data_IF_728778204121
#
_entry.id   IF_728778204121
#
_cell.length_a   1.000
_cell.length_b   1.000
_cell.length_c   1.000
_cell.angle_alpha   90.00
_cell.angle_beta   90.00
_cell.angle_gamma   90.00
#
_symmetry.space_group_name_H-M   'P 1'
#
loop_
_entity.id
_entity.type
_entity.pdbx_description
1 polymer ?
#
# COMPACT_ATOMS: atom_id res chain seq x y z
N UNK A 1 -14.04 0.42 -9.26
CA UNK A 1 -13.17 1.03 -7.18
C UNK A 1 -12.86 2.50 -8.48
N UNK A 2 -13.16 3.42 -8.14
CA UNK A 2 -13.25 4.88 -8.15
C UNK A 2 -11.96 5.22 -7.92
N UNK A 3 -11.19 6.59 -8.42
CA UNK A 3 -10.00 7.26 -7.65
C UNK A 3 -10.43 7.43 -6.22
N UNK A 4 -11.91 7.85 -5.89
CA UNK A 4 -11.77 8.32 -4.80
C UNK A 4 -12.09 7.45 -3.83
N UNK A 5 -12.58 6.25 -4.08
CA UNK A 5 -12.13 5.38 -2.86
C UNK A 5 -10.93 4.88 -2.54
N UNK A 6 -9.74 5.28 -3.10
CA UNK A 6 -8.39 4.81 -3.47
C UNK A 6 -7.63 5.54 -2.35
N UNK A 7 -8.42 7.00 -2.94
CA UNK A 7 -7.31 7.90 -1.68
C UNK A 7 -8.19 8.03 -0.23
N UNK A 8 -9.46 6.78 0.54
CA UNK A 8 -9.68 6.74 1.38
C UNK A 8 -8.34 5.72 2.00
N UNK A 9 -8.11 4.85 1.30
CA UNK A 9 -6.88 3.95 1.34
C UNK A 9 -5.39 4.64 1.58
N UNK A 10 -4.87 5.60 1.18
CA UNK A 10 -3.88 6.56 1.27
C UNK A 10 -4.11 7.41 2.37
N UNK A 11 -5.35 7.95 2.83
CA UNK A 11 -5.35 8.59 4.09
C UNK A 11 -5.04 7.60 5.40
N UNK A 12 -5.56 6.66 5.46
CA UNK A 12 -5.76 5.73 6.61
C UNK A 12 -4.40 5.14 6.44
N UNK A 13 -3.24 4.82 5.27
CA UNK A 13 -2.24 4.51 4.91
C UNK A 13 -1.28 5.53 5.75
N UNK A 14 -1.60 6.61 5.28
CA UNK A 14 -0.66 8.30 6.02
C UNK A 14 -0.70 7.86 7.82
N UNK A 15 -1.81 8.06 8.08
CA UNK A 15 -2.07 7.71 9.59
C UNK A 15 -1.17 6.62 10.38
N UNK A 16 -1.31 5.58 9.13
CA UNK A 16 -0.26 4.64 10.47
C UNK A 16 1.43 4.75 9.94
N UNK A 17 1.58 5.21 8.75
CA UNK A 17 2.85 5.74 8.42
C UNK A 17 3.51 6.77 9.29
N UNK A 18 2.54 7.79 9.60
CA UNK A 18 2.50 8.99 10.76
C UNK A 18 2.93 8.51 12.35
N UNK A 19 2.12 7.47 12.82
CA UNK A 19 2.37 6.73 13.58
C UNK A 19 4.07 6.10 13.41
N UNK A 20 4.74 5.26 12.91
CA UNK A 20 5.26 4.36 12.40
C UNK A 20 6.52 5.22 12.66
N UNK A 21 6.80 6.59 11.61
CA UNK A 21 7.43 7.71 12.22
C UNK A 21 8.32 7.61 13.46
N UNK A 22 7.55 7.54 14.62
CA UNK A 22 7.19 7.88 15.67
C UNK A 22 7.91 6.95 16.58
N UNK A 23 8.16 5.65 15.60
CA UNK A 23 8.94 4.13 16.45
C UNK A 23 10.35 5.12 17.18
N UNK A 24 10.90 4.30 17.71
CA UNK A 24 12.64 3.86 17.63
C UNK A 24 12.95 2.80 16.97
N UNK A 25 14.39 3.05 16.42
CA UNK A 25 14.82 2.26 15.36
C UNK A 25 14.31 0.57 16.02
N UNK A 26 14.60 -0.15 17.52
CA UNK A 26 14.28 -0.97 18.39
C UNK A 26 13.20 -1.65 17.52
N UNK A 27 12.15 -0.61 17.74
CA UNK A 27 10.81 -1.33 17.69
C UNK A 27 10.17 -1.33 16.49
N UNK A 28 10.90 -0.77 15.96
CA UNK A 28 10.52 -0.52 14.15
C UNK A 28 11.02 -1.59 13.10
N UNK A 29 12.30 -2.22 14.22
CA UNK A 29 13.18 -2.88 13.31
C UNK A 29 12.54 -4.53 14.18
N UNK A 30 12.30 -4.45 15.25
CA UNK A 30 11.81 -5.70 15.95
C UNK A 30 11.76 -7.14 16.00
N UNK A 31 12.04 -7.99 15.60
CA UNK A 31 10.99 -9.42 14.70
C UNK A 31 10.27 -9.76 15.85
N UNK A 32 8.66 -9.85 15.80
CA UNK A 32 8.04 -10.25 16.31
C UNK A 32 7.26 -11.95 16.05
N UNK A 33 7.81 -12.29 15.40
CA UNK A 33 7.63 -13.68 14.77
C UNK A 33 6.75 -14.30 14.16
N UNK A 34 5.31 -13.30 13.33
CA UNK A 34 4.38 -13.48 12.62
C UNK A 34 4.86 -12.49 11.23
N UNK A 35 4.13 -12.56 10.49
CA UNK A 35 3.55 -11.78 9.52
C UNK A 35 5.07 -12.00 8.41
N UNK A 36 5.26 -10.57 8.48
CA UNK A 36 6.92 -10.05 7.65
C UNK A 36 7.87 -9.95 8.65
N UNK A 37 7.78 -10.55 9.85
CA UNK A 37 8.64 -10.18 11.45
C UNK A 37 8.98 -9.20 12.00
N UNK A 38 8.54 -7.74 11.39
CA UNK A 38 8.82 -6.67 11.87
C UNK A 38 7.37 -5.20 11.30
N UNK A 39 7.38 -4.34 11.99
CA UNK A 39 6.80 -3.45 11.17
C UNK A 39 7.59 -2.85 10.25
N UNK A 40 9.01 -2.57 10.13
CA UNK A 40 9.50 -1.98 8.80
C UNK A 40 9.27 -2.81 7.69
N UNK A 41 10.00 -4.55 7.96
CA UNK A 41 9.15 -5.29 6.47
C UNK A 41 8.00 -5.11 6.72
N UNK A 42 7.28 -5.27 7.37
CA UNK A 42 5.57 -5.37 6.94
C UNK A 42 5.31 -4.19 5.97
N UNK A 43 5.77 -2.67 6.02
CA UNK A 43 5.38 -1.44 5.35
C UNK A 43 5.62 -1.70 3.96
N UNK A 44 7.28 -2.27 4.23
CA UNK A 44 7.87 -2.43 2.64
C UNK A 44 7.10 -3.82 2.13
N UNK A 45 6.85 -4.54 3.16
CA UNK A 45 5.62 -5.64 1.60
C UNK A 45 4.78 -5.67 1.54
N UNK A 46 3.72 -4.54 2.06
CA UNK A 46 2.67 -3.85 1.71
C UNK A 46 3.20 -3.41 0.07
N UNK A 47 4.02 -2.48 0.59
CA UNK A 47 4.26 -1.11 -1.13
C UNK A 47 4.58 -2.77 -2.22
N UNK A 48 5.46 -3.26 -1.78
CA UNK A 48 5.87 -4.40 -2.98
C UNK A 48 4.68 -4.83 -3.37
N UNK A 49 3.53 -4.89 -2.69
CA UNK A 49 2.82 -6.08 -3.38
C UNK A 49 2.15 -4.93 -4.62
N UNK A 50 2.04 -3.61 -4.49
CA UNK A 50 1.88 -2.82 -5.45
C UNK A 50 2.66 -2.52 -6.55
N UNK A 51 4.14 -2.58 -6.30
CA UNK A 51 5.29 -2.63 -7.24
C UNK A 51 5.03 -3.88 -8.19
N UNK A 52 4.93 -5.11 -7.28
CA UNK A 52 4.80 -6.23 -7.91
C UNK A 52 3.77 -6.58 -9.27
N UNK A 53 2.16 -6.17 -8.73
CA UNK A 53 1.35 -6.76 -9.04
C UNK A 53 1.01 -5.43 -10.37
N UNK A 54 0.96 -3.97 -9.71
CA UNK A 54 0.09 -2.93 -10.60
C UNK A 54 1.54 -2.36 -11.70
N UNK A 55 2.99 -2.03 -11.20
CA UNK A 55 4.13 -1.59 -11.81
C UNK A 55 4.80 -2.48 -12.41
N UNK A 56 4.61 -3.74 -11.87
CA UNK A 56 5.30 -4.66 -13.17
C UNK A 56 4.49 -5.40 -13.88
N UNK A 57 3.41 -5.86 -13.19
CA UNK A 57 2.37 -6.83 -13.77
C UNK A 57 1.79 -6.74 -14.54
N UNK A 58 0.82 -5.52 -14.59
CA UNK A 58 -0.18 -4.92 -15.50
C UNK A 58 0.95 -3.60 -16.48
N UNK A 59 1.28 -3.14 -15.45
CA UNK A 59 1.92 -1.59 -16.02
C UNK A 59 3.23 -1.72 -16.57
N UNK A 60 3.56 -3.44 -16.80
CA UNK A 60 5.09 -3.15 -17.18
C UNK A 60 6.21 -2.36 -17.14
N UNK A 61 6.10 -1.25 -16.15
CA UNK A 61 6.85 0.35 -15.81
C UNK A 61 7.91 -0.52 -14.63
N UNK A 62 7.96 -1.88 -13.75
CA UNK A 62 8.75 -2.57 -13.48
C UNK A 62 9.54 -3.50 -13.44
N UNK A 63 10.65 -3.90 -13.72
CA UNK A 63 11.34 -4.94 -13.97
C UNK A 63 11.83 -6.00 -12.79
N UNK A 64 12.32 -5.53 -11.83
CA UNK A 64 12.46 -5.99 -10.37
C UNK A 64 11.67 -5.22 -9.18
N UNK A 65 10.54 -5.66 -9.41
CA UNK A 65 9.17 -4.89 -8.22
C UNK A 65 9.71 -5.25 -6.89
N UNK A 66 10.40 -6.64 -6.79
CA UNK A 66 10.76 -6.30 -5.04
C UNK A 66 12.02 -6.38 -4.68
N UNK A 67 12.51 -5.51 -3.69
CA UNK A 67 13.49 -5.16 -2.85
C UNK A 67 14.32 -6.39 -2.45
N UNK A 68 15.72 -6.60 -2.65
CA UNK A 68 16.56 -7.04 -1.67
C UNK A 68 16.39 -7.24 -0.48
N UNK A 69 17.05 -8.44 0.23
CA UNK A 69 16.91 -8.16 2.23
C UNK A 69 18.18 -7.22 2.25
N UNK A 70 18.85 -7.15 1.44
CA UNK A 70 19.96 -5.96 1.70
C UNK A 70 19.59 -4.64 1.95
N UNK A 71 18.59 -4.83 0.89
CA UNK A 71 18.27 -3.15 0.64
C UNK A 71 16.98 -3.24 1.77
N UNK A 72 16.25 -4.28 1.94
CA UNK A 72 14.76 -3.92 3.07
C UNK A 72 15.75 -3.36 4.62
N UNK A 73 17.09 -4.29 4.92
CA UNK A 73 17.78 -3.86 5.94
C UNK A 73 18.48 -2.46 6.60
N UNK A 74 18.39 -1.16 5.40
CA UNK A 74 18.98 -0.18 5.26
C UNK A 74 17.81 1.01 5.29
N UNK A 75 16.45 0.39 4.70
CA UNK A 75 15.38 1.32 4.72
C UNK A 75 15.17 1.68 5.76
N UNK A 76 14.78 3.28 5.84
CA UNK A 76 14.50 3.99 6.97
C UNK A 76 12.76 4.62 6.73
N UNK A 77 12.05 5.02 7.34
CA UNK A 77 11.00 5.31 7.07
C UNK A 77 10.75 6.29 6.13
N UNK A 78 11.26 7.02 5.46
CA UNK A 78 11.43 7.98 4.90
C UNK A 78 11.56 7.48 3.37
N UNK A 79 12.12 6.36 3.54
CA UNK A 79 12.60 5.64 2.06
C UNK A 79 11.20 4.75 1.49
N UNK A 80 10.73 4.37 3.37
CA UNK A 80 9.30 3.27 2.43
C UNK A 80 8.00 4.34 2.44
N UNK A 81 8.23 5.29 2.72
CA UNK A 81 7.27 6.77 2.49
C UNK A 81 7.13 6.74 0.79
N UNK A 82 8.24 6.77 0.31
CA UNK A 82 8.96 7.11 -1.22
C UNK A 82 8.30 5.80 -1.67
N UNK A 83 8.75 4.54 -1.51
CA UNK A 83 8.47 3.51 -1.68
C UNK A 83 6.90 3.79 -2.44
N UNK A 84 5.93 3.74 -1.06
CA UNK A 84 4.65 4.13 -1.08
C UNK A 84 4.37 5.07 -2.22
N UNK A 85 5.39 6.50 -2.27
CA UNK A 85 4.31 7.54 -3.23
C UNK A 85 4.04 6.67 -4.94
N UNK A 86 5.32 5.88 -5.30
CA UNK A 86 5.67 5.29 -6.40
C UNK A 86 4.79 4.46 -6.13
N UNK A 87 4.06 3.42 -5.66
CA UNK A 87 2.84 2.45 -5.33
C UNK A 87 1.43 3.56 -5.92
N UNK A 88 1.38 4.62 -5.15
CA UNK A 88 0.59 5.68 -5.28
C UNK A 88 0.33 6.09 -6.85
N UNK A 89 1.43 6.27 -7.61
CA UNK A 89 1.90 6.37 -9.12
C UNK A 89 1.10 5.32 -9.96
N UNK A 90 1.22 4.15 -9.21
CA UNK A 90 0.68 2.86 -10.49
C UNK A 90 -0.64 2.71 -10.39
N UNK A 91 -1.06 3.36 -9.01
CA UNK A 91 -2.38 3.39 -9.23
C UNK A 91 -2.99 4.39 -9.87
N UNK A 92 -2.26 5.54 -10.06
CA UNK A 92 -3.00 6.80 -10.84
C UNK A 92 -3.23 6.15 -12.38
N UNK A 93 -1.79 5.85 -12.62
CA UNK A 93 -1.55 5.23 -14.21
C UNK A 93 -2.80 4.21 -14.31
N UNK A 94 -3.07 3.07 -13.45
CA UNK A 94 -3.83 2.11 -13.91
C UNK A 94 -5.10 2.93 -14.09
N UNK A 95 -5.83 3.87 -13.71
CA UNK A 95 -6.83 4.34 -13.50
C UNK A 95 -6.95 5.22 -15.29
N UNK A 96 -5.55 5.58 -15.80
CA UNK A 96 -5.65 6.39 -16.44
C UNK A 96 -5.62 5.32 -17.76
N UNK A 97 -5.10 4.05 -18.08
CA UNK A 97 -5.04 3.60 -18.63
C UNK A 97 -5.50 2.10 -19.00
N UNK A 98 -6.86 1.80 -18.08
CA UNK A 98 -7.30 0.86 -18.36
C UNK A 98 -9.00 1.34 -17.50
N UNK A 99 -9.30 2.37 -17.51
CA UNK A 99 -10.21 3.07 -17.37
C UNK A 99 -11.63 2.33 -17.96
N UNK A 100 -11.12 2.61 -19.90
CA UNK A 100 -12.64 1.02 -20.07
C UNK A 100 -12.30 -0.27 -20.01
N UNK A 101 -10.61 -0.59 -20.08
CA UNK A 101 -10.72 -1.88 -20.01
C UNK A 101 -10.33 -2.73 -18.85
N UNK A 102 -10.71 -2.41 -17.64
CA UNK A 102 -10.28 -2.41 -16.18
C UNK A 102 -10.85 -4.05 -15.61
N UNK A 103 -11.76 -4.67 -16.40
CA UNK A 103 -12.33 -5.83 -16.35
C UNK A 103 -11.21 -7.14 -17.88
N UNK A 104 -11.32 -6.70 -18.31
CA UNK A 104 -10.19 -7.01 -19.74
C UNK A 104 -8.73 -8.23 -18.97
N UNK A 105 -9.08 -9.40 -19.29
CA UNK A 105 -8.14 -10.09 -18.78
C UNK A 105 -6.70 -10.36 -19.32
N UNK A 106 -5.72 -10.40 -18.52
CA UNK A 106 -4.06 -9.97 -18.77
C UNK A 106 -3.97 -11.45 -18.46
N UNK A 107 -3.01 -11.93 -19.33
CA UNK A 107 -2.32 -13.09 -19.05
C UNK A 107 -1.13 -12.94 -19.39
N UNK A 108 0.15 -13.01 -17.60
CA UNK A 108 1.60 -13.22 -18.29
C UNK A 108 2.12 -14.28 -16.84
N UNK A 109 3.23 -14.01 -17.16
CA UNK A 109 4.07 -14.92 -16.69
C UNK A 109 5.07 -13.68 -15.35
N UNK A 110 5.28 -14.36 -13.93
CA UNK A 110 5.52 -13.47 -13.53
C UNK A 110 7.56 -13.26 -13.32
N UNK A 111 7.81 -11.90 -13.49
CA UNK A 111 9.18 -11.90 -13.95
C UNK A 111 10.05 -12.20 -12.46
N UNK A 112 9.48 -11.96 -11.48
CA UNK A 112 10.06 -12.14 -10.05
C UNK A 112 9.76 -13.22 -9.75
N UNK A 113 8.60 -14.53 -10.08
CA UNK A 113 8.87 -15.59 -9.85
C UNK A 113 8.32 -16.57 -11.17
N UNK A 114 9.23 -16.67 -11.70
CA UNK A 114 9.08 -17.42 -13.09
C UNK A 114 8.51 -18.86 -12.98
N UNK A 115 8.79 -19.20 -11.56
CA UNK A 115 8.40 -21.00 -10.98
C UNK A 115 6.87 -20.90 -10.81
N UNK A 116 5.85 -19.95 -10.93
CA UNK A 116 4.66 -19.89 -10.49
C UNK A 116 3.46 -20.00 -11.79
N UNK A 117 4.58 -19.67 -13.29
CA UNK A 117 4.13 -20.02 -14.55
C UNK A 117 2.87 -18.20 -14.82
N UNK A 118 2.32 -18.77 -15.73
CA UNK A 118 1.25 -17.58 -16.10
C UNK A 118 -0.27 -17.54 -15.07
N UNK A 119 -0.35 -16.29 -14.69
CA UNK A 119 -1.21 -16.02 -14.23
C UNK A 119 -2.09 -15.07 -14.94
N UNK A 120 -3.56 -15.48 -14.94
CA UNK A 120 -4.10 -14.68 -15.69
C UNK A 120 -5.55 -13.86 -14.96
N UNK A 121 -5.48 -12.67 -14.84
CA UNK A 121 -6.39 -11.87 -13.94
C UNK A 121 -7.04 -10.33 -14.55
N UNK A 122 -7.72 -9.80 -14.43
CA UNK A 122 -8.23 -8.58 -14.23
C UNK A 122 -6.90 -7.22 -13.69
N UNK A 123 -7.12 -6.10 -14.32
CA UNK A 123 -6.66 -4.80 -13.34
C UNK A 123 -7.75 -4.89 -12.60
N UNK A 124 -9.17 -4.73 -12.37
CA UNK A 124 -9.69 -4.96 -11.56
C UNK A 124 -9.64 -5.65 -10.28
N UNK A 125 -9.43 -7.09 -10.49
CA UNK A 125 -8.59 -8.31 -9.33
C UNK A 125 -7.86 -7.98 -8.74
N UNK A 126 -6.50 -7.00 -9.62
CA UNK A 126 -5.15 -6.82 -9.07
C UNK A 126 -5.39 -5.74 -8.03
N UNK A 127 -6.27 -4.80 -8.35
CA UNK A 127 -6.29 -3.57 -7.64
C UNK A 127 -6.67 -4.11 -6.38
N UNK A 128 -7.77 -4.86 -6.59
CA UNK A 128 -8.89 -5.24 -5.00
C UNK A 128 -7.37 -6.29 -4.48
N UNK A 129 -6.52 -6.68 -4.62
CA UNK A 129 -5.65 -7.89 -3.94
C UNK A 129 -5.14 -6.90 -3.49
N UNK A 130 -4.30 -5.92 -4.06
CA UNK A 130 -3.33 -4.98 -3.31
C UNK A 130 -3.93 -4.25 -2.44
N UNK A 131 -4.95 -3.66 -2.33
CA UNK A 131 -5.74 -2.80 -1.34
C UNK A 131 -6.05 -3.87 -0.37
N UNK A 132 -6.70 -4.81 -0.54
CA UNK A 132 -7.11 -6.12 0.58
C UNK A 132 -5.95 -6.75 1.34
N UNK A 133 -4.75 -6.62 0.41
CA UNK A 133 -3.69 -7.18 1.05
C UNK A 133 -2.79 -6.16 2.10
N UNK A 134 -3.06 -5.19 1.28
CA UNK A 134 -2.63 -3.90 2.48
C UNK A 134 -3.45 -3.66 3.87
N UNK A 135 -5.20 -3.58 3.64
CA UNK A 135 -5.41 -3.94 5.27
C UNK A 135 -5.39 -5.11 5.76
N UNK A 136 -5.18 -6.00 5.45
CA UNK A 136 -4.43 -7.37 5.61
C UNK A 136 -3.46 -7.48 7.06
N UNK A 137 -2.34 -6.02 5.91
CA UNK A 137 -1.16 -6.62 6.73
C UNK A 137 -1.07 -4.94 7.89
N UNK A 138 -1.70 -4.06 7.35
CA UNK A 138 -2.25 -2.93 8.29
C UNK A 138 -2.76 -3.74 9.63
N UNK A 139 -3.42 -4.33 9.93
CA UNK A 139 -4.15 -5.23 10.78
C UNK A 139 -2.97 -5.90 11.76
N UNK A 140 -1.99 -6.53 10.89
CA UNK A 140 -0.67 -6.97 11.46
C UNK A 140 0.10 -5.95 12.42
N UNK A 141 0.42 -4.84 11.85
CA UNK A 141 1.16 -4.25 12.08
C UNK A 141 0.75 -3.26 13.56
N UNK A 142 -1.04 -3.01 13.43
CA UNK A 142 -1.42 -2.61 14.49
C UNK A 142 -1.75 -3.49 15.46
N UNK A 143 -1.54 -4.85 15.39
CA UNK A 143 -1.24 -5.88 16.44
C UNK A 143 0.51 -5.52 16.88
N UNK A 144 1.25 -5.57 16.03
CA UNK A 144 2.77 -5.23 16.16
C UNK A 144 3.07 -3.94 17.25
N UNK A 145 2.43 -2.59 16.71
CA UNK A 145 2.18 -1.58 17.65
C UNK A 145 2.05 -1.71 19.04
N UNK A 146 0.86 -2.78 19.20
CA UNK A 146 0.75 -3.20 20.53
C UNK A 146 1.43 -4.05 21.29
N UNK A 147 1.95 -5.25 20.61
CA UNK A 147 2.91 -6.31 21.37
C UNK A 147 4.39 -5.02 21.80
N UNK A 148 4.22 -4.29 21.31
CA UNK A 148 5.44 -2.96 21.36
C UNK A 148 5.26 -2.41 22.71
N UNK A 149 3.96 -2.12 22.81
CA UNK A 149 4.18 -1.39 24.12
C UNK A 149 3.34 -0.06 23.70
N UNK A 150 2.67 0.20 22.28
CA UNK A 150 2.49 1.54 21.84
C UNK A 150 0.42 1.09 21.62
N UNK A 151 -0.01 2.53 21.66
CA UNK A 151 -1.58 2.47 21.31
C UNK A 151 -1.77 2.93 20.38
N UNK A 152 -2.13 2.28 19.25
CA UNK A 152 -1.92 2.35 17.59
C UNK A 152 -3.07 3.33 17.51
N UNK A 153 -3.15 4.39 16.47
CA UNK A 153 -4.02 5.13 16.36
C UNK A 153 -5.11 4.56 14.97
N UNK A 154 -6.15 5.08 15.37
CA UNK A 154 -7.61 4.71 14.42
C UNK A 154 -7.00 4.61 12.76
N UNK A 155 -7.36 3.44 12.19
CA UNK A 155 -6.88 3.70 10.74
C UNK A 155 -8.29 3.15 10.01
N UNK A 156 -9.44 3.07 10.45
CA UNK A 156 -10.43 2.78 9.62
C UNK A 156 -10.99 3.60 9.25
N UNK A 157 -11.81 3.35 7.81
CA UNK A 157 -12.21 5.00 7.04
C UNK A 157 -13.42 5.48 7.58
N UNK A 158 -13.88 4.69 8.55
CA UNK A 158 -15.07 5.78 9.64
C UNK A 158 -14.60 6.86 10.43
N UNK A 159 -12.86 6.56 11.09
CA UNK A 159 -12.79 7.57 11.50
C UNK A 159 -11.74 8.84 11.03
N UNK A 160 -12.07 8.80 9.67
CA UNK A 160 -11.49 10.13 8.78
C UNK A 160 -12.43 11.53 8.91
N UNK A 161 -11.47 12.13 9.19
CA UNK A 161 -12.91 13.63 8.79
C UNK A 161 -13.38 13.36 7.65
N UNK A 162 -14.66 14.29 7.61
CA UNK A 162 -15.48 14.44 6.84
C UNK A 162 -14.59 15.69 5.27
N UNK A 163 -14.58 15.47 4.84
CA UNK A 163 -14.03 16.44 3.61
C UNK A 163 -14.75 17.68 4.04
N UNK A 164 -14.11 19.03 4.57
CA UNK A 164 -14.76 20.38 4.63
C UNK A 164 -15.10 20.49 2.94
N UNK A 165 -16.58 20.11 2.74
CA UNK A 165 -17.13 20.94 1.30
C UNK A 165 -16.95 22.43 1.89
N UNK A 166 -15.82 23.29 1.43
CA UNK A 166 -16.33 24.86 1.39
C UNK A 166 -17.33 25.12 1.33
N UNK A 167 -17.87 26.24 2.52
CA UNK A 167 -18.87 26.89 2.64
C UNK A 167 -18.74 27.51 1.17
N UNK A 168 -19.81 27.13 0.48
CA UNK A 168 -20.24 28.35 -0.44
C UNK A 168 -21.49 29.41 0.61
N UNK A 169 -20.35 30.78 0.52
CA UNK A 169 -21.03 31.74 1.16
C UNK A 169 -22.39 31.77 0.20
N UNK A 170 -23.73 31.97 1.04
CA UNK A 170 -24.51 32.36 0.68
C UNK A 170 -24.54 34.05 0.37
N UNK A 171 -24.29 34.76 -0.15
CA UNK A 171 -24.60 35.94 -0.07
C UNK A 171 -26.29 35.89 -0.78
N UNK A 172 -26.41 36.88 0.42
CA UNK A 172 -28.02 37.41 0.14
C UNK A 172 -27.46 38.74 -0.22
N UNK A 173 -27.71 39.29 -1.47
CA UNK A 173 -28.22 40.50 -2.10
C UNK A 173 -29.77 40.27 -1.71
#
# INVERSE_FOLDING_TARGET
MEKQEYEWVKQTRQILLAQCKELNDDDFTKELGFGSQSVRDSLIHIAGCYHAWLGAFVLLQAKSPLLTKEVINTMQISDIQLYFDQADAYVDALFEQFSDNFDDIIERELVWRPEVGSIRKTPRQLLMHTITHEFHHKGQIVAMLRLLGHIPKHTDIIALPDKEYGSVASGRE
#
